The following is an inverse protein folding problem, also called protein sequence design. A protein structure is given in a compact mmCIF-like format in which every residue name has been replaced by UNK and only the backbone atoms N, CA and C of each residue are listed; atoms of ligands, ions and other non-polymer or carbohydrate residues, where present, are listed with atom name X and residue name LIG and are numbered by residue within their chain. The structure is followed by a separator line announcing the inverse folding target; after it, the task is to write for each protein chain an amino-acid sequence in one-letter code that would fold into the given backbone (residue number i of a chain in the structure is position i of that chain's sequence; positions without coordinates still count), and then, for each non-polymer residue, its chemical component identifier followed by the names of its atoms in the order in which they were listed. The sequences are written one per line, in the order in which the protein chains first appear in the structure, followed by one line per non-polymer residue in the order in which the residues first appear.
data_IF_314318432534
#
_entry.id   IF_314318432534
#
_cell.length_a   1.000
_cell.length_b   1.000
_cell.length_c   1.000
_cell.angle_alpha   90.00
_cell.angle_beta   90.00
_cell.angle_gamma   90.00
#
_symmetry.space_group_name_H-M   'P 1'
#
loop_
_entity.id
_entity.type
_entity.pdbx_description
1 polymer ?
#
# COMPACT_ATOMS: atom_id res chain seq x y z
N UNK A 1 -22.47 0.93 -29.56
CA UNK A 1 -21.45 0.44 -29.42
C UNK A 1 -20.24 -0.01 -30.64
N UNK A 2 -21.02 -0.25 -31.89
CA UNK A 2 -20.61 -0.95 -33.11
C UNK A 2 -18.99 0.25 -33.35
N UNK A 3 -19.60 1.35 -33.71
CA UNK A 3 -18.51 2.74 -33.87
C UNK A 3 -17.04 2.95 -32.83
N UNK A 4 -17.63 2.13 -32.09
CA UNK A 4 -16.53 2.45 -30.29
C UNK A 4 -15.47 0.92 -30.77
N UNK A 5 -16.17 0.30 -31.10
CA UNK A 5 -15.53 -0.93 -31.34
C UNK A 5 -14.65 -1.02 -32.56
N UNK A 6 -15.00 -0.58 -34.20
CA UNK A 6 -14.44 -0.23 -34.58
C UNK A 6 -13.18 0.44 -34.81
N UNK A 7 -13.51 1.81 -34.16
CA UNK A 7 -12.60 2.76 -33.84
C UNK A 7 -11.36 2.11 -33.00
N UNK A 8 -11.76 1.36 -31.66
CA UNK A 8 -10.54 0.78 -31.03
C UNK A 8 -9.94 -0.78 -31.05
N UNK A 9 -10.44 -1.59 -32.28
CA UNK A 9 -10.06 -2.83 -32.28
C UNK A 9 -8.82 -2.73 -32.69
N UNK A 10 -8.61 -1.70 -34.36
CA UNK A 10 -7.15 -2.20 -34.35
C UNK A 10 -5.71 -1.44 -33.67
N UNK A 11 -6.34 -0.87 -32.72
CA UNK A 11 -5.45 0.15 -31.62
C UNK A 11 -5.17 -1.34 -30.56
N UNK A 12 -6.31 -2.15 -30.11
CA UNK A 12 -6.31 -3.01 -29.37
C UNK A 12 -5.68 -4.70 -29.63
N UNK A 13 -5.73 -4.92 -30.99
CA UNK A 13 -4.94 -5.70 -31.49
C UNK A 13 -3.89 -5.60 -31.66
N UNK A 14 -3.14 -4.35 -32.08
CA UNK A 14 -2.14 -4.04 -32.41
C UNK A 14 -1.04 -3.50 -31.04
N UNK A 15 -1.48 -4.02 -30.13
CA UNK A 15 -0.99 -3.52 -28.81
C UNK A 15 0.56 -4.11 -28.59
N UNK A 16 1.62 -3.18 -28.30
CA UNK A 16 2.75 -3.98 -27.81
C UNK A 16 3.02 -4.98 -26.73
N UNK A 17 3.32 -6.17 -26.82
CA UNK A 17 3.71 -7.09 -26.14
C UNK A 17 3.84 -6.66 -24.17
N UNK A 18 4.85 -5.99 -24.39
CA UNK A 18 5.11 -5.93 -22.58
C UNK A 18 3.20 -5.52 -22.05
N UNK A 19 2.24 -4.56 -23.05
CA UNK A 19 1.29 -4.20 -22.47
C UNK A 19 0.17 -5.50 -22.23
N UNK A 20 0.14 -5.96 -23.41
CA UNK A 20 -0.78 -7.17 -23.79
C UNK A 20 -0.60 -8.11 -22.27
N UNK A 21 0.76 -8.48 -22.16
CA UNK A 21 1.26 -9.63 -20.99
C UNK A 21 0.43 -8.90 -19.90
N UNK A 22 1.00 -7.74 -19.45
CA UNK A 22 0.25 -7.13 -18.59
C UNK A 22 -1.17 -7.14 -18.05
N UNK A 23 -1.99 -6.66 -19.35
CA UNK A 23 -3.28 -6.72 -18.95
C UNK A 23 -3.55 -8.26 -18.59
N UNK A 24 -3.53 -9.07 -19.42
CA UNK A 24 -3.35 -10.56 -19.81
C UNK A 24 -3.39 -11.21 -18.09
N UNK A 25 -1.78 -10.67 -17.76
CA UNK A 25 -1.93 -10.89 -16.29
C UNK A 25 -2.35 -10.34 -15.06
N UNK A 26 -3.14 -9.24 -15.28
CA UNK A 26 -4.05 -8.44 -14.68
C UNK A 26 -5.75 -8.78 -14.33
N UNK A 27 -6.48 -9.18 -16.03
CA UNK A 27 -8.07 -9.49 -15.80
C UNK A 27 -7.49 -10.84 -16.29
N UNK A 28 -6.66 -12.16 -16.32
CA UNK A 28 -6.91 -13.38 -17.17
C UNK A 28 -7.05 -13.03 -18.66
N UNK A 29 -6.83 -14.62 -18.90
CA UNK A 29 -6.47 -14.54 -20.85
C UNK A 29 -8.27 -14.46 -21.00
N UNK A 30 -9.07 -14.89 -20.26
CA UNK A 30 -10.96 -14.66 -21.05
C UNK A 30 -11.47 -13.05 -20.72
N UNK A 31 -10.89 -12.59 -19.61
CA UNK A 31 -11.65 -10.82 -19.50
C UNK A 31 -10.86 -10.12 -20.46
N UNK A 32 -9.36 -10.58 -20.78
CA UNK A 32 -8.39 -9.84 -22.00
C UNK A 32 -9.46 -9.91 -22.82
N UNK A 33 -9.70 -11.37 -23.96
CA UNK A 33 -10.49 -11.23 -24.99
C UNK A 33 -11.25 -10.15 -24.72
N UNK A 34 -12.30 -10.60 -24.15
CA UNK A 34 -13.87 -10.11 -23.90
C UNK A 34 -13.60 -8.38 -23.85
N UNK A 35 -13.17 -8.30 -22.72
CA UNK A 35 -13.06 -6.25 -22.37
C UNK A 35 -11.94 -5.67 -23.76
N UNK A 36 -11.39 -6.50 -24.18
CA UNK A 36 -9.88 -5.66 -24.90
C UNK A 36 -10.00 -6.10 -26.48
N UNK A 37 -10.24 -7.13 -26.64
CA UNK A 37 -9.76 -8.09 -28.09
C UNK A 37 -11.28 -7.80 -29.00
N UNK A 38 -12.55 -8.15 -27.94
CA UNK A 38 -13.80 -7.74 -28.96
C UNK A 38 -14.66 -7.18 -27.90
N UNK A 39 -14.07 -6.29 -27.24
CA UNK A 39 -15.11 -4.36 -26.87
C UNK A 39 -15.74 -5.17 -26.31
N UNK A 40 -16.14 -5.94 -25.30
CA UNK A 40 -18.05 -6.30 -25.10
C UNK A 40 -17.51 -5.67 -23.52
N UNK A 41 -18.32 -4.37 -23.08
CA UNK A 41 -18.36 -4.34 -21.87
C UNK A 41 -19.89 -4.84 -21.06
N UNK A 42 -19.98 -5.94 -21.69
CA UNK A 42 -21.79 -6.24 -21.38
C UNK A 42 -21.17 -7.31 -20.61
N UNK A 43 -19.59 -7.93 -20.35
CA UNK A 43 -19.75 -8.75 -19.15
C UNK A 43 -19.38 -8.07 -18.02
N UNK A 44 -20.46 -8.22 -17.05
CA UNK A 44 -20.40 -7.24 -15.68
C UNK A 44 -19.20 -8.21 -14.96
N UNK A 45 -19.06 -9.56 -15.00
CA UNK A 45 -18.13 -10.53 -14.12
C UNK A 45 -16.47 -9.17 -14.51
N UNK A 46 -16.08 -9.10 -15.90
CA UNK A 46 -14.82 -9.40 -16.23
C UNK A 46 -14.88 -7.78 -15.65
N UNK A 47 -15.86 -6.69 -16.27
CA UNK A 47 -15.74 -5.12 -15.95
C UNK A 47 -15.42 -4.88 -14.58
N UNK A 48 -16.41 -5.74 -13.67
CA UNK A 48 -16.34 -5.48 -12.26
C UNK A 48 -14.91 -5.77 -11.90
N UNK A 49 -14.08 -7.11 -12.18
CA UNK A 49 -12.85 -6.96 -12.03
C UNK A 49 -11.40 -6.45 -12.03
N UNK A 50 -11.90 -5.81 -13.83
CA UNK A 50 -10.98 -5.36 -14.32
C UNK A 50 -11.47 -3.64 -13.27
N UNK A 51 -12.07 -2.80 -13.14
CA UNK A 51 -12.64 -1.43 -12.25
C UNK A 51 -11.86 -1.88 -10.91
N UNK A 52 -12.02 -3.17 -10.53
CA UNK A 52 -11.32 -3.34 -8.76
C UNK A 52 -10.26 -3.52 -8.97
N UNK A 53 -9.23 -4.16 -10.17
CA UNK A 53 -7.61 -4.29 -10.45
C UNK A 53 -6.95 -3.11 -10.73
N UNK A 54 -7.38 -1.99 -11.63
CA UNK A 54 -7.51 -1.10 -11.49
C UNK A 54 -7.66 0.16 -10.53
N UNK A 55 -8.43 0.13 -9.60
CA UNK A 55 -8.83 0.82 -8.31
C UNK A 55 -7.40 0.35 -7.64
N UNK A 56 -7.45 -0.81 -7.01
CA UNK A 56 -6.08 -1.19 -6.48
C UNK A 56 -4.82 -0.65 -6.60
N UNK A 57 -4.81 -0.68 -8.16
CA UNK A 57 -3.45 -0.72 -8.66
C UNK A 57 -3.12 0.89 -8.24
N UNK A 58 -4.37 1.74 -8.79
CA UNK A 58 -4.53 3.15 -8.51
C UNK A 58 -4.41 3.66 -6.83
N UNK A 59 -4.82 2.85 -5.99
CA UNK A 59 -4.80 3.20 -4.37
C UNK A 59 -3.08 2.83 -4.15
N UNK A 60 -2.83 1.60 -4.14
CA UNK A 60 -1.26 1.79 -3.97
C UNK A 60 -0.35 2.59 -4.75
N UNK A 61 -0.63 3.31 -5.83
CA UNK A 61 0.31 4.21 -6.50
C UNK A 61 0.15 5.33 -5.61
N UNK A 62 -1.17 5.95 -5.42
CA UNK A 62 -1.32 7.09 -5.06
C UNK A 62 -0.55 7.01 -3.72
N UNK A 63 -0.87 6.15 -2.49
CA UNK A 63 -0.33 6.12 -1.60
C UNK A 63 1.09 5.88 -0.69
N UNK A 64 1.69 5.67 -2.24
CA UNK A 64 3.12 5.70 -2.24
C UNK A 64 3.54 7.51 -2.73
N UNK A 65 2.73 8.60 -2.94
CA UNK A 65 3.44 9.80 -2.43
C UNK A 65 2.52 10.59 -1.21
N UNK A 66 1.12 9.71 -0.89
CA UNK A 66 0.53 10.90 0.15
C UNK A 66 1.04 11.51 1.00
N UNK A 67 2.21 11.19 1.63
CA UNK A 67 3.06 11.96 2.66
C UNK A 67 4.61 12.33 2.07
N UNK A 68 4.64 12.28 0.74
CA UNK A 68 5.75 12.82 0.37
C UNK A 68 5.67 14.43 0.37
N UNK A 69 4.86 15.19 0.12
CA UNK A 69 4.86 16.96 0.58
C UNK A 69 4.80 16.97 1.66
N UNK A 70 4.62 16.15 2.82
CA UNK A 70 4.95 16.66 4.16
C UNK A 70 6.47 16.18 4.71
N UNK A 71 6.76 15.14 4.06
CA UNK A 71 8.11 15.12 3.72
C UNK A 71 8.96 16.23 3.31
N UNK A 72 8.70 16.92 2.07
CA UNK A 72 8.80 18.03 1.38
C UNK A 72 9.14 19.26 2.47
N UNK A 73 8.32 19.17 3.21
CA UNK A 73 7.68 20.13 4.36
C UNK A 73 8.61 20.45 5.14
N UNK A 74 8.87 19.36 6.33
CA UNK A 74 9.96 18.79 7.51
C UNK A 74 11.28 19.42 6.51
N UNK A 75 11.71 18.87 5.55
CA UNK A 75 12.98 18.96 4.84
C UNK A 75 13.45 20.71 4.41
N UNK A 76 12.09 21.28 3.88
CA UNK A 76 12.54 22.48 3.66
C UNK A 76 12.13 23.60 4.79
N UNK A 77 11.42 23.25 5.94
CA UNK A 77 11.40 23.76 6.96
C UNK A 77 12.66 23.89 8.46
N UNK A 78 13.00 23.09 7.74
CA UNK A 78 14.44 22.08 8.88
C UNK A 78 13.54 22.30 10.22
N UNK A 79 11.95 22.47 10.65
CA UNK A 79 11.41 22.00 11.74
C UNK A 79 10.50 21.16 12.24
N UNK A 80 10.02 20.10 12.76
CA UNK A 80 9.28 19.52 13.42
C UNK A 80 7.84 20.56 14.07
N UNK A 81 7.49 21.61 14.11
CA UNK A 81 6.65 22.19 14.74
C UNK A 81 5.70 21.97 14.48
N UNK A 82 4.62 21.61 15.03
CA UNK A 82 3.29 21.39 14.63
C UNK A 82 3.40 19.72 13.97
N UNK A 83 3.99 18.97 14.36
CA UNK A 83 3.94 17.58 14.07
C UNK A 83 4.06 16.67 15.30
N UNK A 84 3.11 15.72 15.32
CA UNK A 84 3.69 14.98 17.00
C UNK A 84 4.04 13.32 16.29
N UNK A 85 5.11 13.35 16.89
CA UNK A 85 5.95 12.71 16.83
C UNK A 85 4.82 11.23 17.46
N UNK A 86 4.39 11.28 18.59
CA UNK A 86 3.82 10.21 18.81
C UNK A 86 2.73 9.22 18.20
N UNK A 87 1.65 10.54 17.32
CA UNK A 87 0.44 9.99 16.93
C UNK A 87 1.60 9.21 15.35
N UNK A 88 2.56 9.44 14.82
CA UNK A 88 3.67 8.94 13.57
C UNK A 88 4.09 7.43 14.23
N UNK A 89 4.36 7.52 15.32
CA UNK A 89 4.89 6.47 16.12
C UNK A 89 3.78 5.06 16.05
N UNK A 90 2.19 5.34 16.73
CA UNK A 90 1.01 4.62 16.74
C UNK A 90 0.52 4.32 15.64
N UNK A 91 0.57 5.22 14.48
CA UNK A 91 0.40 5.10 12.94
C UNK A 91 1.19 4.04 12.86
N UNK A 92 2.70 4.12 12.84
CA UNK A 92 3.52 3.15 12.59
C UNK A 92 3.21 1.18 13.00
N UNK A 93 3.34 1.56 14.28
CA UNK A 93 2.76 0.34 15.26
C UNK A 93 1.97 -0.48 14.21
N UNK A 94 0.54 0.62 14.17
CA UNK A 94 -0.85 -0.28 13.82
C UNK A 94 -0.15 -0.96 12.27
N UNK A 95 0.29 -0.19 11.71
CA UNK A 95 0.67 -0.54 10.70
C UNK A 95 1.65 -1.50 10.44
N UNK A 96 2.55 -2.04 11.38
CA UNK A 96 3.39 -3.19 11.31
C UNK A 96 2.90 -4.53 11.59
N UNK A 97 2.23 -4.15 12.72
CA UNK A 97 0.82 -5.31 13.20
C UNK A 97 0.18 -6.10 12.20
N UNK A 98 -0.16 -4.80 11.46
CA UNK A 98 -0.97 -4.63 9.77
C UNK A 98 -0.65 -6.00 8.77
N UNK A 99 0.97 -5.42 8.57
CA UNK A 99 1.51 -5.97 7.55
C UNK A 99 1.97 -7.67 8.36
N UNK A 100 2.90 -8.01 9.39
CA UNK A 100 3.09 -9.00 10.14
C UNK A 100 1.62 -9.94 10.04
N UNK A 101 0.56 -9.45 10.17
CA UNK A 101 -0.80 -10.50 10.27
C UNK A 101 -0.85 -10.78 8.64
N UNK A 102 -1.09 -9.49 7.55
CA UNK A 102 -1.42 -9.72 6.28
C UNK A 102 -0.58 -11.09 5.71
N UNK A 103 1.06 -10.47 5.80
CA UNK A 103 2.18 -11.59 5.97
C UNK A 103 1.48 -13.24 6.04
N UNK A 104 1.95 -13.17 7.51
CA UNK A 104 1.31 -14.57 8.02
C UNK A 104 0.32 -15.13 7.74
N UNK A 105 -1.33 -14.54 7.19
CA UNK A 105 -2.20 -15.42 6.72
C UNK A 105 -2.01 -15.65 5.54
N UNK A 106 -0.60 -15.33 4.45
CA UNK A 106 -0.35 -15.63 2.99
C UNK A 106 -1.52 -14.77 2.37
N UNK A 107 -1.97 -13.74 3.06
CA UNK A 107 -2.64 -12.52 1.56
C UNK A 107 -1.95 -12.06 0.51
N UNK A 108 -2.17 -11.78 -0.53
CA UNK A 108 -1.38 -11.05 -1.89
C UNK A 108 -1.27 -9.75 -1.09
N UNK A 109 0.26 -9.07 -2.11
CA UNK A 109 0.50 -7.79 -1.67
C UNK A 109 -0.68 -6.62 -1.93
N UNK A 110 -1.24 -7.28 -3.00
CA UNK A 110 -1.84 -5.95 -3.65
C UNK A 110 -3.44 -5.87 -2.00
N UNK A 111 -3.47 -6.87 -1.01
CA UNK A 111 -4.34 -6.49 0.01
C UNK A 111 -3.79 -5.75 1.20
N UNK A 112 -2.33 -5.42 1.15
CA UNK A 112 -1.98 -4.76 2.41
C UNK A 112 -0.45 -3.66 1.62
N UNK A 113 -0.41 -3.77 0.22
CA UNK A 113 0.56 -2.89 -0.10
C UNK A 113 1.22 -1.56 0.13
N UNK A 114 -0.57 -1.50 -0.04
CA UNK A 114 -1.05 0.16 0.24
C UNK A 114 -0.31 0.45 2.03
N UNK A 115 -0.84 -0.35 2.57
CA UNK A 115 -0.08 -0.07 4.54
C UNK A 115 1.05 -0.43 4.26
N UNK A 116 2.17 -0.87 3.37
CA UNK A 116 3.39 -1.43 3.45
C UNK A 116 4.52 0.16 2.72
N UNK A 117 3.36 0.60 1.74
CA UNK A 117 3.80 2.11 1.88
C UNK A 117 4.32 3.13 2.48
N UNK A 118 2.81 3.17 3.11
CA UNK A 118 2.63 4.10 4.02
C UNK A 118 3.43 4.25 5.51
N UNK A 119 3.62 2.50 5.89
CA UNK A 119 4.41 2.87 6.68
C UNK A 119 5.73 3.17 6.87
N UNK A 120 6.56 3.05 5.50
CA UNK A 120 7.55 3.38 4.96
C UNK A 120 8.12 4.50 5.26
N UNK A 121 6.48 5.32 4.41
CA UNK A 121 6.67 7.13 4.53
C UNK A 121 6.64 7.62 6.16
N UNK A 122 5.90 7.12 7.00
CA UNK A 122 5.76 7.05 8.49
C UNK A 122 7.10 7.26 9.17
N UNK A 123 7.79 6.21 9.21
CA UNK A 123 8.98 5.91 9.50
C UNK A 123 10.19 7.12 9.09
N UNK A 124 9.72 7.56 7.84
CA UNK A 124 11.00 8.53 7.21
C UNK A 124 10.38 10.29 8.40
N UNK A 125 9.08 10.24 8.36
CA UNK A 125 8.61 11.73 8.88
C UNK A 125 8.87 11.43 10.73
N UNK A 126 8.94 10.27 11.11
CA UNK A 126 9.14 10.76 12.47
C UNK A 126 10.32 10.69 12.91
N UNK A 127 11.27 10.08 11.84
CA UNK A 127 12.52 10.01 11.90
C UNK A 127 13.31 11.62 11.73
N UNK A 128 12.49 12.05 10.54
CA UNK A 128 13.20 13.83 10.67
C UNK A 128 12.32 14.05 11.83
N UNK A 129 11.08 13.89 11.92
CA UNK A 129 10.81 14.74 13.28
C UNK A 129 11.63 14.94 14.14
N UNK A 130 11.81 13.50 14.98
CA UNK A 130 12.91 13.33 16.33
C UNK A 130 14.31 14.21 15.77
N UNK A 131 14.71 14.24 14.62
CA UNK A 131 16.09 14.82 14.29
C UNK A 131 16.24 16.37 14.13
N UNK A 132 14.74 16.87 13.71
CA UNK A 132 14.70 18.17 13.48
C UNK A 132 14.11 18.72 15.25
N UNK A 133 13.64 18.05 15.98
CA UNK A 133 13.62 18.20 17.50
C UNK A 133 14.83 17.90 18.62
N UNK A 134 16.05 17.78 17.76
CA UNK A 134 17.31 17.41 18.03
C UNK A 134 17.62 16.30 18.92
N UNK A 135 16.76 15.63 18.89
CA UNK A 135 16.32 14.00 19.53
C UNK A 135 17.16 13.06 18.62
N UNK A 136 18.23 12.97 18.14
CA UNK A 136 19.00 12.32 17.41
C UNK A 136 19.25 10.68 17.88
N UNK A 137 19.22 10.45 19.23
CA UNK A 137 19.58 9.30 19.82
C UNK A 137 17.97 8.31 20.00
N UNK A 138 17.01 9.61 20.13
CA UNK A 138 15.63 8.98 20.18
C UNK A 138 15.49 8.35 18.37
N UNK A 139 15.65 9.06 17.59
CA UNK A 139 15.53 8.51 16.34
C UNK A 139 15.67 7.04 16.27
N UNK A 140 17.09 6.59 16.50
CA UNK A 140 17.82 5.61 16.57
C UNK A 140 17.03 4.55 17.10
N UNK A 141 16.66 5.00 18.62
CA UNK A 141 16.53 4.19 19.52
C UNK A 141 14.44 3.67 19.04
N UNK A 142 13.77 4.67 18.04
CA UNK A 142 12.74 4.19 17.59
C UNK A 142 13.11 3.42 16.52
N UNK A 143 13.74 3.95 15.64
CA UNK A 143 14.43 2.39 14.42
C UNK A 143 14.62 0.90 15.04
N UNK A 144 15.16 1.15 15.83
CA UNK A 144 15.50 -0.26 16.62
C UNK A 144 14.33 -0.78 17.50
N UNK A 145 13.52 0.18 17.88
CA UNK A 145 12.07 -0.67 18.70
C UNK A 145 11.57 -1.43 17.56
N UNK A 146 11.45 -0.05 15.98
CA UNK A 146 10.68 -1.37 15.06
C UNK A 146 10.69 -2.17 14.48
N UNK A 147 12.38 -2.58 14.53
CA UNK A 147 13.20 -3.37 13.92
C UNK A 147 12.76 -4.68 14.75
N UNK A 148 12.76 -4.51 15.94
CA UNK A 148 12.70 -5.39 17.04
C UNK A 148 10.94 -5.63 16.89
N UNK A 149 9.97 -5.14 16.92
CA UNK A 149 8.80 -4.93 16.56
C UNK A 149 8.39 -5.69 15.65
N UNK A 150 8.96 -5.55 14.26
CA UNK A 150 8.87 -6.46 13.42
C UNK A 150 9.67 -7.60 13.46
N UNK A 151 10.70 -7.78 13.91
CA UNK A 151 11.04 -9.18 13.75
C UNK A 151 10.17 -9.97 14.57
N UNK A 152 9.74 -9.42 16.21
CA UNK A 152 8.85 -10.43 16.77
C UNK A 152 7.40 -10.63 16.03
N UNK A 153 6.83 -10.10 15.47
CA UNK A 153 5.30 -9.95 14.52
C UNK A 153 5.59 -10.85 14.10
N UNK A 154 6.54 -10.84 13.29
CA UNK A 154 6.63 -11.83 11.98
C UNK A 154 7.04 -13.34 12.16
N UNK A 155 7.41 -13.57 13.58
CA UNK A 155 7.89 -14.98 13.98
C UNK A 155 6.80 -15.42 14.77
N UNK A 156 6.45 -16.35 14.65
CA UNK A 156 5.38 -17.06 15.03
C UNK A 156 5.23 -17.88 16.37
N UNK A 157 6.50 -18.31 16.36
CA UNK A 157 7.40 -18.59 18.16
C UNK A 157 7.03 -17.47 18.99
N UNK A 158 7.33 -16.05 18.52
CA UNK A 158 7.07 -15.15 19.65
C UNK A 158 6.11 -14.78 19.83
N UNK A 159 5.09 -14.51 18.78
CA UNK A 159 3.97 -13.85 18.84
C UNK A 159 2.36 -14.87 18.19
N UNK A 160 2.14 -16.02 18.85
CA UNK A 160 1.05 -16.93 18.53
C UNK A 160 -0.03 -15.88 17.47
N UNK A 161 -0.52 -16.84 16.37
CA UNK A 161 -1.77 -16.14 15.96
C UNK A 161 -2.73 -15.68 16.73
N UNK A 162 -3.03 -16.26 17.33
CA UNK A 162 -4.27 -15.83 18.14
C UNK A 162 -4.10 -14.07 19.00
N UNK A 163 -2.48 -14.24 19.57
CA UNK A 163 -2.66 -12.76 20.03
C UNK A 163 -2.49 -11.84 18.85
N UNK A 164 -1.84 -12.11 17.49
CA UNK A 164 -1.67 -11.16 16.46
C UNK A 164 -3.15 -10.53 15.70
N UNK A 165 -4.01 -11.82 16.28
CA UNK A 165 -5.41 -11.85 15.43
C UNK A 165 -6.12 -10.60 16.43
N UNK A 166 -5.61 -10.60 17.74
CA UNK A 166 -6.22 -9.46 18.61
C UNK A 166 -5.77 -7.89 18.39
N UNK A 167 -4.01 -8.49 17.68
CA UNK A 167 -3.64 -6.91 17.65
C UNK A 167 -4.00 -6.44 16.62
N UNK A 168 -4.66 -7.01 15.50
CA UNK A 168 -5.30 -6.85 14.22
C UNK A 168 -6.18 -5.98 14.83
N UNK A 169 -7.10 -6.57 15.65
CA UNK A 169 -8.28 -6.10 15.91
C UNK A 169 -8.35 -4.70 16.43
N UNK A 170 -7.09 -4.01 17.20
CA UNK A 170 -7.10 -2.93 17.78
C UNK A 170 -6.14 -2.07 17.13
N UNK A 171 -5.48 -1.90 15.75
CA UNK A 171 -4.76 -1.37 14.88
C UNK A 171 -5.84 -0.24 14.42
N UNK A 172 -7.40 -0.54 14.50
CA UNK A 172 -8.68 1.01 13.72
C UNK A 172 -7.82 2.18 14.80
N UNK A 173 -8.16 1.26 16.09
CA UNK A 173 -8.03 2.45 17.37
C UNK A 173 -6.56 3.54 17.60
N UNK A 174 -5.51 2.50 17.30
CA UNK A 174 -4.14 3.20 17.03
C UNK A 174 -4.03 4.17 16.16
N UNK A 175 -4.25 3.84 15.16
CA UNK A 175 -4.33 4.93 13.60
C UNK A 175 -5.04 6.18 13.99
N UNK A 176 -6.12 6.10 14.59
CA UNK A 176 -6.93 7.46 14.93
C UNK A 176 -6.10 8.16 15.98
N UNK A 177 -4.94 7.89 16.80
CA UNK A 177 -4.74 8.48 17.93
C UNK A 177 -3.50 9.14 17.76
#
# INVERSE_FOLDING_TARGET
MDALRSALQPITQNLPTPVSAFLTSLVGPDCYRTLFLDIDPSSTVCLKLLISKVLGIGIIAASSVVKVPQIIKLLSSGSAQGVSFLSYALETASYIISLAYNVRQGFPFSTYGETALIAVQNVVIAVLVLRFSGKAMEAAGFVAALAVLGGTLFREEIVGGGILSILQATTGILAVA
#
